data_IF_763335764237
#
_entry.id   IF_763335764237
#
_cell.length_a   1.000
_cell.length_b   1.000
_cell.length_c   1.000
_cell.angle_alpha   90.00
_cell.angle_beta   90.00
_cell.angle_gamma   90.00
#
_symmetry.space_group_name_H-M   'P 1'
#
loop_
_entity.id
_entity.type
_entity.pdbx_description
1 polymer ?
#
# COMPACT_ATOMS: atom_id res chain seq x y z
N UNK A 1 67.62 38.79 -17.51
CA UNK A 1 66.35 39.07 -18.53
C UNK A 1 66.46 36.95 -18.28
N UNK A 2 65.47 36.84 -17.25
CA UNK A 2 65.35 35.70 -16.62
C UNK A 2 63.69 34.92 -17.41
N UNK A 3 63.93 34.15 -18.38
CA UNK A 3 62.60 33.57 -18.86
C UNK A 3 62.06 32.21 -18.19
N UNK A 4 60.53 32.71 -18.02
CA UNK A 4 60.20 31.57 -16.89
C UNK A 4 59.24 31.14 -17.71
N UNK A 5 59.52 29.76 -17.94
CA UNK A 5 58.81 28.94 -18.58
C UNK A 5 57.56 28.19 -17.11
N UNK A 6 56.46 28.38 -18.28
CA UNK A 6 55.15 28.20 -17.15
C UNK A 6 55.09 26.31 -17.73
N UNK A 7 54.96 25.80 -17.00
CA UNK A 7 54.33 24.47 -17.33
C UNK A 7 52.95 24.43 -17.23
N UNK A 8 51.90 24.04 -17.44
CA UNK A 8 50.76 23.70 -16.99
C UNK A 8 50.81 21.99 -16.67
N UNK A 9 49.80 22.13 -15.92
CA UNK A 9 49.58 20.81 -15.02
C UNK A 9 47.96 20.24 -15.97
N UNK A 10 48.44 19.10 -16.47
CA UNK A 10 47.08 18.48 -17.14
C UNK A 10 45.98 18.55 -16.38
N UNK A 11 44.63 19.03 -16.14
CA UNK A 11 43.63 18.51 -15.50
C UNK A 11 43.17 17.80 -15.59
N UNK A 12 43.18 16.16 -14.79
CA UNK A 12 42.88 14.88 -14.75
C UNK A 12 40.92 15.34 -14.31
N UNK A 13 40.46 14.58 -15.31
CA UNK A 13 39.19 14.82 -15.15
C UNK A 13 38.57 13.47 -14.73
N UNK A 14 38.20 13.49 -13.14
CA UNK A 14 37.31 12.17 -12.46
C UNK A 14 36.40 12.45 -12.80
N UNK A 15 35.83 11.68 -13.80
CA UNK A 15 34.74 11.11 -14.22
C UNK A 15 34.55 9.83 -12.96
N UNK A 16 33.57 10.58 -11.73
CA UNK A 16 33.35 9.66 -10.34
C UNK A 16 32.16 9.02 -10.88
N UNK A 17 32.10 7.95 -11.17
CA UNK A 17 30.91 7.17 -11.48
C UNK A 17 29.70 6.81 -10.48
N UNK A 18 28.81 7.88 -9.96
CA UNK A 18 27.89 7.26 -9.56
C UNK A 18 27.36 6.76 -9.69
N UNK A 19 27.62 5.43 -9.38
CA UNK A 19 26.73 3.95 -8.82
C UNK A 19 25.81 4.10 -8.13
N UNK A 20 24.47 4.90 -8.35
CA UNK A 20 23.24 4.88 -7.79
C UNK A 20 22.84 2.75 -7.83
N UNK A 21 23.02 2.77 -6.88
CA UNK A 21 22.33 1.27 -6.24
C UNK A 21 21.04 1.71 -6.25
N UNK A 22 20.50 1.09 -7.29
CA UNK A 22 18.73 0.59 -6.99
C UNK A 22 18.50 -0.26 -5.78
N UNK A 23 18.18 0.52 -4.62
CA UNK A 23 17.95 -0.17 -3.77
C UNK A 23 16.40 -0.43 -4.02
N UNK A 24 16.06 -1.99 -4.30
CA UNK A 24 15.05 -2.14 -4.51
C UNK A 24 14.14 -1.97 -3.34
N UNK A 25 13.14 -1.50 -3.57
CA UNK A 25 12.11 -1.75 -2.61
C UNK A 25 11.47 -2.78 -2.10
N UNK A 26 10.96 -2.96 -0.98
CA UNK A 26 10.80 -3.55 0.31
C UNK A 26 9.48 -4.68 -0.37
N UNK A 27 9.71 -5.68 -0.60
CA UNK A 27 8.84 -6.62 -1.25
C UNK A 27 7.70 -7.80 -0.16
N UNK A 28 6.93 -7.75 0.18
CA UNK A 28 5.83 -7.95 0.75
C UNK A 28 5.17 -9.80 0.64
N UNK A 29 6.00 -10.51 1.23
CA UNK A 29 5.65 -12.15 0.39
C UNK A 29 3.57 -12.46 1.29
N UNK A 30 2.76 -13.12 0.43
CA UNK A 30 1.16 -13.47 1.26
C UNK A 30 1.75 -14.69 0.60
N UNK A 31 2.06 -15.26 1.86
CA UNK A 31 1.69 -16.70 1.49
C UNK A 31 0.59 -17.58 0.97
N UNK A 32 0.46 -17.24 -0.14
CA UNK A 32 -1.13 -17.34 -0.85
C UNK A 32 -0.45 -17.86 -2.00
N UNK A 33 -0.59 -18.92 -2.69
CA UNK A 33 -0.29 -19.37 -4.35
C UNK A 33 -1.28 -18.56 -5.06
N UNK A 34 -1.18 -17.71 -6.00
CA UNK A 34 -1.89 -16.99 -7.21
C UNK A 34 -2.56 -18.69 -8.03
N UNK A 35 -3.76 -18.37 -7.70
CA UNK A 35 -3.75 -19.96 -8.65
C UNK A 35 -4.16 -19.61 -10.19
N UNK A 36 -3.74 -20.14 -11.54
CA UNK A 36 -3.63 -19.80 -12.94
C UNK A 36 -4.96 -20.12 -13.15
N UNK A 37 -6.58 -20.52 -12.38
CA UNK A 37 -7.26 -21.36 -13.03
C UNK A 37 -7.81 -19.82 -13.84
N UNK A 38 -8.92 -19.73 -15.22
CA UNK A 38 -9.60 -18.70 -15.47
C UNK A 38 -10.92 -18.77 -14.57
N UNK A 39 -11.24 -17.59 -14.02
CA UNK A 39 -12.27 -17.07 -12.71
C UNK A 39 -13.71 -17.31 -13.13
N UNK A 40 -14.10 -17.92 -14.34
CA UNK A 40 -15.36 -17.39 -14.71
C UNK A 40 -16.13 -16.44 -14.90
N UNK A 41 -15.26 -15.40 -14.34
CA UNK A 41 -15.60 -13.81 -14.26
C UNK A 41 -14.25 -12.91 -14.59
N UNK A 42 -14.73 -12.05 -15.21
CA UNK A 42 -13.85 -10.79 -15.50
C UNK A 42 -13.95 -9.89 -14.25
N UNK A 43 -12.46 -9.58 -14.08
CA UNK A 43 -11.95 -8.40 -12.65
C UNK A 43 -11.20 -7.47 -14.01
N UNK A 44 -12.28 -5.94 -13.39
CA UNK A 44 -11.67 -4.88 -14.64
C UNK A 44 -10.78 -3.95 -13.54
N UNK A 45 -9.52 -4.01 -13.60
CA UNK A 45 -8.97 -2.40 -12.97
C UNK A 45 -9.03 -1.10 -12.99
N UNK A 46 -9.91 -0.28 -12.67
CA UNK A 46 -10.53 0.60 -12.82
C UNK A 46 -9.33 1.89 -11.61
N UNK A 47 -8.33 0.91 -11.27
CA UNK A 47 -7.55 2.17 -9.92
C UNK A 47 -6.79 3.32 -10.65
N UNK A 48 -6.95 4.42 -10.37
CA UNK A 48 -6.08 5.38 -11.13
C UNK A 48 -4.10 4.75 -10.61
N UNK A 49 -3.27 4.81 -11.55
CA UNK A 49 -2.18 4.92 -11.41
C UNK A 49 -1.32 5.48 -10.33
N UNK A 50 -1.65 6.52 -9.59
CA UNK A 50 -1.58 6.20 -8.63
C UNK A 50 -1.40 5.51 -7.34
N UNK A 51 -2.59 4.86 -7.56
CA UNK A 51 -3.18 3.74 -6.43
C UNK A 51 -2.19 2.42 -6.72
N UNK A 52 -1.50 2.03 -7.45
CA UNK A 52 -0.62 1.36 -8.07
C UNK A 52 0.73 1.09 -7.83
N UNK A 53 1.38 2.64 -7.27
CA UNK A 53 2.88 2.87 -6.83
C UNK A 53 3.09 3.25 -5.12
N UNK A 54 3.70 2.82 -5.18
CA UNK A 54 4.56 3.20 -3.76
C UNK A 54 4.65 4.89 -3.74
N UNK A 55 3.80 5.19 -2.44
CA UNK A 55 4.15 7.04 -2.18
C UNK A 55 4.30 7.02 -0.99
N UNK A 56 5.80 7.92 -0.57
CA UNK A 56 5.69 8.19 0.94
C UNK A 56 4.43 9.68 1.02
N UNK A 57 3.53 9.64 1.96
CA UNK A 57 2.67 10.57 1.38
C UNK A 57 3.05 12.01 2.03
N UNK A 58 3.37 12.07 3.34
CA UNK A 58 4.39 13.36 3.63
C UNK A 58 5.13 12.76 4.41
N UNK A 59 6.71 13.55 4.61
CA UNK A 59 7.37 13.60 5.50
C UNK A 59 7.37 14.99 6.88
N UNK A 60 6.47 15.94 6.47
CA UNK A 60 5.85 16.93 7.13
C UNK A 60 5.01 16.30 8.56
N UNK A 61 5.83 16.82 9.97
CA UNK A 61 5.24 16.15 10.95
C UNK A 61 3.93 16.63 11.32
N UNK A 62 3.71 18.13 10.82
CA UNK A 62 2.28 18.62 11.09
C UNK A 62 1.48 18.02 9.79
N UNK A 63 1.56 17.12 9.09
CA UNK A 63 0.58 16.94 7.97
C UNK A 63 0.06 15.78 8.49
N UNK A 64 -1.40 15.46 8.46
CA UNK A 64 -1.86 13.89 8.86
C UNK A 64 -1.34 13.08 7.88
N UNK A 65 -0.98 13.39 7.01
CA UNK A 65 0.30 12.39 5.86
C UNK A 65 0.92 12.23 6.84
N UNK A 66 1.76 12.48 7.51
CA UNK A 66 3.07 11.92 8.06
C UNK A 66 3.04 10.77 8.24
N UNK A 67 4.34 10.00 8.10
CA UNK A 67 4.93 8.68 8.68
C UNK A 67 3.75 7.71 7.92
N UNK A 68 3.12 7.93 6.96
CA UNK A 68 2.28 7.07 6.07
C UNK A 68 2.77 6.87 4.36
N UNK A 69 2.48 5.59 4.53
CA UNK A 69 3.11 4.83 3.01
C UNK A 69 2.22 4.01 2.48
N UNK A 70 2.06 4.72 0.90
CA UNK A 70 1.24 3.65 0.08
C UNK A 70 2.07 2.62 -0.47
N UNK A 71 1.70 1.33 -0.09
CA UNK A 71 2.39 0.18 -0.59
C UNK A 71 1.88 -0.21 -2.15
N UNK A 72 2.92 0.01 -3.01
CA UNK A 72 2.64 -0.49 -4.02
C UNK A 72 2.14 -1.77 -4.68
N UNK A 73 1.79 -2.13 -6.09
CA UNK A 73 1.54 -3.55 -6.69
C UNK A 73 2.45 -4.51 -6.53
N UNK A 74 3.75 -3.39 -7.08
CA UNK A 74 5.24 -4.04 -7.33
C UNK A 74 5.66 -4.60 -6.00
N UNK A 75 5.08 -3.95 -4.34
CA UNK A 75 5.87 -4.53 -3.51
C UNK A 75 4.91 -5.55 -2.85
N UNK A 76 3.59 -6.28 -3.40
CA UNK A 76 2.88 -7.27 -2.97
C UNK A 76 2.93 -8.50 -3.23
N UNK A 77 3.47 -9.60 -3.31
CA UNK A 77 3.67 -11.06 -3.90
C UNK A 77 2.54 -11.74 -3.06
N UNK A 78 2.07 -12.29 -3.86
CA UNK A 78 1.00 -12.00 -5.64
C UNK A 78 0.09 -10.93 -4.91
N UNK A 79 0.17 -10.06 -6.39
CA UNK A 79 -0.12 -8.74 -6.39
C UNK A 79 -1.76 -9.14 -5.58
N UNK A 80 -2.26 -7.39 -5.36
CA UNK A 80 -3.83 -7.63 -4.47
C UNK A 80 -4.72 -8.12 -5.40
N UNK A 81 -4.44 -7.77 -6.43
CA UNK A 81 -6.15 -8.37 -7.62
C UNK A 81 -5.82 -9.62 -7.66
N UNK A 82 -4.32 -10.65 -7.89
CA UNK A 82 -4.15 -11.92 -7.60
C UNK A 82 -5.09 -12.28 -6.31
N UNK A 83 -4.97 -11.84 -5.39
CA UNK A 83 -5.29 -12.22 -4.13
C UNK A 83 -6.39 -12.21 -3.98
N UNK A 84 -7.79 -10.64 -4.26
CA UNK A 84 -8.78 -10.81 -4.58
C UNK A 84 -9.44 -11.86 -5.52
N UNK A 85 -8.87 -11.61 -7.15
CA UNK A 85 -9.07 -13.07 -7.72
C UNK A 85 -9.72 -13.81 -6.88
N UNK A 86 -8.24 -14.70 -6.37
CA UNK A 86 -8.37 -15.66 -5.85
C UNK A 86 -9.53 -16.18 -4.51
N UNK A 87 -9.87 -14.90 -3.43
CA UNK A 87 -10.51 -15.04 -2.86
C UNK A 87 -12.00 -14.76 -3.32
N UNK A 88 -12.55 -14.47 -3.98
CA UNK A 88 -13.55 -14.30 -5.05
C UNK A 88 -14.31 -15.78 -5.77
N UNK A 89 -13.01 -16.02 -6.19
CA UNK A 89 -13.48 -17.46 -7.18
C UNK A 89 -13.40 -18.29 -5.66
N UNK A 90 -13.01 -18.41 -4.95
CA UNK A 90 -12.66 -20.07 -4.02
C UNK A 90 -14.70 -19.75 -3.62
N UNK A 91 -15.10 -18.81 -3.12
CA UNK A 91 -15.88 -18.05 -2.24
C UNK A 91 -17.48 -18.07 -2.80
N UNK A 92 -17.07 -17.14 -4.14
CA UNK A 92 -18.50 -16.79 -5.24
C UNK A 92 -18.49 -17.16 -6.39
N UNK A 93 -17.46 -17.88 -6.91
CA UNK A 93 -17.04 -18.08 -8.18
C UNK A 93 -17.94 -19.10 -9.21
N UNK A 94 -19.03 -19.83 -8.46
CA UNK A 94 -20.34 -20.16 -9.11
C UNK A 94 -20.92 -18.68 -9.53
N UNK A 95 -21.58 -17.84 -8.86
CA UNK A 95 -22.28 -16.84 -8.52
C UNK A 95 -21.88 -15.22 -9.08
N UNK A 96 -20.49 -15.47 -9.60
CA UNK A 96 -19.97 -14.80 -10.10
C UNK A 96 -19.81 -15.01 -11.70
N UNK A 97 -20.11 -16.23 -11.97
CA UNK A 97 -20.32 -16.96 -13.22
C UNK A 97 -20.77 -15.95 -14.38
N UNK A 98 -19.66 -15.08 -15.57
CA UNK A 98 -20.01 -14.45 -16.67
C UNK A 98 -20.12 -12.87 -15.89
N UNK A 99 -20.01 -12.72 -14.70
CA UNK A 99 -20.06 -11.39 -14.08
C UNK A 99 -19.00 -10.25 -14.45
N UNK A 100 -19.21 -8.60 -14.07
CA UNK A 100 -18.01 -8.18 -13.70
C UNK A 100 -17.38 -7.87 -12.68
N UNK A 101 -16.18 -7.70 -12.24
CA UNK A 101 -15.76 -6.88 -10.57
C UNK A 101 -15.22 -5.92 -11.15
N UNK A 102 -15.18 -4.59 -10.73
CA UNK A 102 -14.83 -3.54 -10.96
C UNK A 102 -14.30 -3.23 -10.20
N UNK A 103 -12.46 -2.88 -10.27
CA UNK A 103 -12.53 -2.38 -8.73
C UNK A 103 -11.68 -0.83 -9.02
N UNK A 104 -12.51 0.05 -8.36
CA UNK A 104 -12.19 1.46 -8.74
C UNK A 104 -11.06 1.81 -7.55
N UNK A 105 -11.22 1.23 -6.59
CA UNK A 105 -9.89 1.63 -5.19
C UNK A 105 -9.56 0.27 -4.72
N UNK A 106 -8.49 0.32 -4.26
CA UNK A 106 -7.62 -1.20 -3.58
C UNK A 106 -6.36 -0.13 -3.21
N UNK A 107 -6.42 0.61 -1.95
CA UNK A 107 -5.16 0.96 -1.87
C UNK A 107 -4.85 0.51 -0.47
N UNK A 108 -3.24 0.05 -0.25
CA UNK A 108 -2.65 -0.41 0.93
C UNK A 108 -1.79 0.83 1.82
N UNK A 109 -2.24 1.70 2.97
CA UNK A 109 -1.28 2.41 3.78
C UNK A 109 -0.63 1.23 4.81
N UNK A 110 0.10 1.79 5.02
CA UNK A 110 1.32 1.25 6.11
C UNK A 110 1.46 2.75 7.05
N UNK A 111 0.63 2.91 7.64
CA UNK A 111 0.56 4.03 8.80
C UNK A 111 1.85 3.58 10.13
N UNK A 112 2.64 4.44 10.17
CA UNK A 112 3.61 3.86 11.30
C UNK A 112 3.82 5.34 11.76
N UNK A 113 2.81 6.69 11.86
CA UNK A 113 3.09 7.33 12.80
C UNK A 113 2.90 7.41 14.35
N UNK A 114 4.17 7.65 14.42
CA UNK A 114 4.14 8.08 16.09
C UNK A 114 3.24 9.46 16.73
N UNK A 115 2.95 9.98 16.34
CA UNK A 115 2.65 11.39 16.63
C UNK A 115 1.92 11.06 17.49
N UNK A 116 1.83 12.02 18.77
CA UNK A 116 0.78 12.18 19.45
C UNK A 116 0.22 13.45 19.24
N UNK A 117 0.36 14.06 18.29
CA UNK A 117 -0.33 15.59 17.62
C UNK A 117 -1.45 14.92 16.77
N UNK A 118 -2.29 15.22 17.91
CA UNK A 118 -3.89 14.76 17.61
C UNK A 118 -4.57 15.97 16.97
N UNK A 119 -4.02 16.49 15.89
CA UNK A 119 -4.77 17.72 15.09
C UNK A 119 -5.90 17.18 14.59
N UNK A 120 -5.95 15.70 13.66
CA UNK A 120 -6.83 14.98 12.83
C UNK A 120 -7.15 13.72 12.91
N UNK A 121 -8.05 13.97 14.09
CA UNK A 121 -9.11 12.47 14.21
C UNK A 121 -10.38 12.57 14.07
N UNK A 122 -10.71 13.64 14.13
CA UNK A 122 -12.48 13.81 14.06
C UNK A 122 -13.19 13.33 12.37
N UNK A 123 -12.79 13.64 11.54
CA UNK A 123 -13.25 13.14 10.49
C UNK A 123 -12.64 11.57 10.14
N UNK A 124 -12.53 10.66 10.91
CA UNK A 124 -12.37 9.06 11.07
C UNK A 124 -13.74 8.40 10.40
N UNK A 125 -14.96 9.08 9.96
CA UNK A 125 -16.09 8.41 9.45
C UNK A 125 -17.05 9.96 8.86
N UNK A 126 -16.89 9.72 7.79
CA UNK A 126 -17.38 10.64 6.46
C UNK A 126 -16.97 12.13 5.63
N UNK A 127 -16.98 12.22 5.20
CA UNK A 127 -16.36 13.55 3.84
C UNK A 127 -14.83 13.65 3.32
N UNK A 128 -14.91 13.36 2.30
CA UNK A 128 -13.51 12.93 1.49
C UNK A 128 -12.69 14.24 1.42
N UNK A 129 -11.94 14.79 2.02
CA UNK A 129 -11.03 16.01 2.48
C UNK A 129 -10.15 15.80 3.37
N UNK A 130 -10.23 14.75 4.25
CA UNK A 130 -9.45 14.25 5.00
C UNK A 130 -8.49 13.41 4.75
N UNK A 131 -6.87 12.82 5.84
CA UNK A 131 -6.29 12.25 5.46
C UNK A 131 -6.64 10.09 5.71
N UNK A 132 -7.35 9.98 5.17
CA UNK A 132 -7.99 8.86 5.02
C UNK A 132 -7.35 8.01 5.33
N UNK A 133 -5.94 7.38 6.05
CA UNK A 133 -5.31 6.40 6.48
C UNK A 133 -4.84 6.84 8.10
N UNK A 134 -5.07 8.34 8.25
CA UNK A 134 -4.64 8.62 9.46
C UNK A 134 -5.44 8.19 10.56
N UNK A 135 -5.23 7.93 12.07
CA UNK A 135 -6.00 7.70 12.92
C UNK A 135 -6.32 8.79 14.89
N UNK A 136 -7.39 8.55 14.71
CA UNK A 136 -7.91 9.38 15.68
C UNK A 136 -6.75 8.79 16.81
N UNK A 137 -6.09 9.56 18.07
CA UNK A 137 -6.07 8.61 19.41
C UNK A 137 -6.96 8.29 19.74
N UNK A 138 -7.84 7.97 20.06
CA UNK A 138 -9.39 7.44 20.27
C UNK A 138 -9.49 5.84 19.64
N UNK A 139 -8.89 5.85 18.78
CA UNK A 139 -9.21 4.51 18.03
C UNK A 139 -8.02 4.19 17.80
N UNK A 140 -6.73 4.61 18.20
CA UNK A 140 -5.22 3.60 18.48
C UNK A 140 -4.43 4.64 19.78
N UNK A 141 -4.72 4.47 20.90
CA UNK A 141 -4.49 5.34 22.05
C UNK A 141 -2.74 4.78 22.17
N UNK A 142 -2.26 3.55 21.77
CA UNK A 142 -1.36 3.12 22.25
C UNK A 142 -0.38 3.86 20.66
N UNK A 143 -0.72 4.16 19.98
CA UNK A 143 0.32 4.91 18.46
C UNK A 143 0.66 3.28 17.77
N UNK A 144 -0.08 2.53 17.99
CA UNK A 144 0.58 1.04 17.22
C UNK A 144 0.61 1.28 15.56
N UNK A 145 1.81 1.10 14.74
CA UNK A 145 1.21 1.05 14.12
C UNK A 145 0.54 0.11 13.13
N UNK A 146 -0.34 0.70 11.92
CA UNK A 146 -1.49 -0.22 11.45
C UNK A 146 -1.45 -0.40 10.32
N UNK A 147 -1.87 -1.19 9.23
CA UNK A 147 -2.22 -1.60 7.99
C UNK A 147 -3.90 -0.63 7.61
N UNK A 148 -3.40 0.00 6.85
CA UNK A 148 -4.99 0.21 6.20
C UNK A 148 -5.65 0.42 4.71
N UNK A 149 -6.25 -0.37 5.06
CA UNK A 149 -6.85 -0.88 3.30
C UNK A 149 -8.34 -0.52 2.88
N UNK A 150 -8.20 0.74 1.75
CA UNK A 150 -9.41 1.05 0.95
C UNK A 150 -9.70 0.59 -0.15
N UNK A 151 -10.95 0.32 0.04
CA UNK A 151 -11.59 -0.67 -0.95
C UNK A 151 -12.99 0.02 -1.32
N UNK A 152 -12.80 -0.18 -2.92
CA UNK A 152 -14.13 0.58 -3.88
C UNK A 152 -14.13 -0.27 -4.99
N UNK A 153 -15.20 -1.49 -4.98
CA UNK A 153 -15.68 -2.05 -5.89
C UNK A 153 -17.14 -1.85 -6.95
N UNK A 154 -17.06 -2.63 -7.29
CA UNK A 154 -18.30 -2.70 -8.01
C UNK A 154 -18.39 -4.40 -8.98
N UNK A 155 -19.47 -4.66 -8.28
CA UNK A 155 -19.89 -6.20 -8.18
C UNK A 155 -21.28 -6.55 -9.10
N UNK A 156 -21.83 -6.48 -9.92
CA UNK A 156 -22.82 -7.02 -11.05
C UNK A 156 -23.75 -5.79 -10.30
N UNK A 157 -23.34 -4.43 -10.29
CA UNK A 157 -23.77 -3.19 -10.13
C UNK A 157 -24.12 -3.06 -8.83
N UNK A 158 -23.50 -4.27 -7.96
CA UNK A 158 -23.80 -4.02 -6.33
C UNK A 158 -21.84 -3.36 -5.92
N UNK A 159 -22.01 -2.18 -5.66
CA UNK A 159 -21.13 -1.14 -5.29
C UNK A 159 -20.71 -1.45 -3.34
N UNK A 160 -19.53 -2.17 -3.26
CA UNK A 160 -18.93 -2.42 -2.11
C UNK A 160 -17.94 -1.36 -1.73
N UNK A 161 -18.09 -0.75 -0.61
CA UNK A 161 -17.50 0.48 -0.34
C UNK A 161 -16.47 0.34 1.18
N UNK A 162 -15.58 -0.03 1.89
CA UNK A 162 -15.45 -0.63 2.86
C UNK A 162 -13.36 0.01 3.42
N UNK A 163 -13.22 0.37 4.23
CA UNK A 163 -12.19 0.53 5.12
C UNK A 163 -12.11 -0.51 5.94
N UNK A 164 -10.61 -1.01 6.00
CA UNK A 164 -10.73 -2.17 6.90
C UNK A 164 -9.20 -1.87 7.34
N UNK A 165 -8.77 -2.10 8.88
CA UNK A 165 -7.74 -1.80 9.74
C UNK A 165 -6.92 -2.97 10.22
N UNK A 166 -6.32 -2.79 9.96
CA UNK A 166 -5.46 -3.44 11.06
C UNK A 166 -4.68 -3.18 11.73
N UNK A 167 -4.57 -3.02 13.31
CA UNK A 167 -3.61 -2.85 14.70
C UNK A 167 -3.06 -3.84 15.09
N UNK A 168 -1.90 -3.77 15.06
CA UNK A 168 -1.04 -4.65 15.39
C UNK A 168 -0.25 -4.34 16.74
N UNK A 169 0.17 -5.60 17.56
CA UNK A 169 1.56 -4.69 19.02
C UNK A 169 2.97 -5.03 17.80
N UNK A 170 3.34 -3.86 18.59
CA UNK A 170 5.13 -4.01 17.70
C UNK A 170 5.85 -4.69 18.02
N UNK A 171 7.14 -5.49 17.29
CA UNK A 171 8.42 -5.27 17.29
C UNK A 171 8.55 -4.51 16.35
N UNK A 172 10.25 -4.40 16.91
CA UNK A 172 11.42 -3.54 16.10
C UNK A 172 11.37 -2.78 15.01
N UNK A 173 10.97 -3.79 13.87
CA UNK A 173 10.38 -3.00 12.40
C UNK A 173 9.14 -2.36 12.37
N UNK A 174 9.72 -0.77 11.90
CA UNK A 174 8.14 -0.19 11.58
C UNK A 174 7.89 -0.33 10.15
N UNK A 175 8.89 -0.07 9.30
CA UNK A 175 8.74 0.70 7.90
C UNK A 175 9.14 -0.28 7.27
N UNK A 176 9.74 -1.48 7.25
CA UNK A 176 9.83 -2.67 6.41
C UNK A 176 11.00 -4.15 7.37
N UNK A 177 10.73 -4.90 7.10
CA UNK A 177 11.17 -5.89 7.37
C UNK A 177 10.24 -7.36 8.20
N UNK A 178 10.27 -8.60 8.49
CA UNK A 178 9.43 -9.62 8.83
C UNK A 178 8.19 -9.40 9.61
N UNK A 179 8.20 -8.23 10.61
CA UNK A 179 6.68 -7.77 10.82
C UNK A 179 6.24 -7.14 10.34
N UNK A 180 7.10 -6.02 9.21
CA UNK A 180 6.02 -5.65 8.56
C UNK A 180 4.98 -6.67 7.41
N UNK A 181 6.15 -7.03 6.59
CA UNK A 181 5.49 -8.63 6.10
C UNK A 181 4.43 -9.20 6.13
N UNK A 182 4.30 -9.43 7.94
CA UNK A 182 3.50 -10.51 8.51
C UNK A 182 2.20 -9.45 8.83
N UNK A 183 2.43 -8.10 9.04
CA UNK A 183 1.25 -7.34 9.31
C UNK A 183 0.52 -6.87 8.08
N UNK A 184 0.90 -6.92 6.88
CA UNK A 184 0.51 -6.97 5.78
C UNK A 184 -0.38 -7.61 5.09
N UNK A 185 0.29 -9.20 5.03
CA UNK A 185 -0.14 -10.36 4.73
C UNK A 185 -1.35 -10.78 5.60
N UNK A 186 -1.61 -10.29 7.10
CA UNK A 186 -2.79 -10.52 8.09
C UNK A 186 -3.53 -9.53 7.46
N UNK A 187 -3.70 -8.25 7.18
CA UNK A 187 -4.17 -7.30 6.58
C UNK A 187 -5.04 -7.77 5.17
N UNK A 188 -4.07 -7.86 4.54
CA UNK A 188 -4.69 -8.39 3.36
C UNK A 188 -5.10 -9.55 3.33
N UNK A 189 -5.22 -10.69 3.83
CA UNK A 189 -6.03 -11.52 4.20
C UNK A 189 -7.37 -11.44 4.76
N UNK A 190 -6.97 -11.04 5.78
CA UNK A 190 -8.54 -9.87 6.68
C UNK A 190 -9.15 -9.26 5.64
N UNK A 191 -8.50 -8.21 4.55
CA UNK A 191 -9.66 -7.45 3.95
C UNK A 191 -10.27 -8.28 2.68
N UNK A 192 -9.33 -9.59 2.12
CA UNK A 192 -10.23 -9.96 1.07
C UNK A 192 -11.11 -11.46 1.90
N UNK A 193 -11.36 -11.53 2.82
CA UNK A 193 -12.46 -12.29 3.38
C UNK A 193 -13.34 -10.90 4.02
N UNK A 194 -13.43 -9.93 4.30
CA UNK A 194 -14.14 -8.88 4.56
C UNK A 194 -15.00 -8.53 3.38
N UNK A 195 -14.19 -8.86 2.18
CA UNK A 195 -14.75 -8.16 1.20
C UNK A 195 -15.94 -9.42 0.30
N UNK A 196 -15.17 -10.11 0.57
CA UNK A 196 -16.01 -11.62 0.31
C UNK A 196 -17.05 -11.93 1.22
N UNK A 197 -16.76 -11.49 2.14
CA UNK A 197 -18.17 -11.58 3.27
C UNK A 197 -19.60 -10.66 2.85
N UNK A 198 -18.60 -9.33 2.52
CA UNK A 198 -19.69 -8.30 1.86
C UNK A 198 -19.98 -8.26 0.69
N UNK A 199 -19.71 -9.09 -0.21
CA UNK A 199 -19.85 -9.40 -1.75
C UNK A 199 -21.03 -10.92 -1.39
N UNK A 200 -20.88 -11.72 -0.93
CA UNK A 200 -22.08 -12.33 -0.77
C UNK A 200 -23.02 -12.06 -0.34
N UNK A 201 -24.33 -12.62 -1.12
CA UNK A 201 -26.12 -12.06 -1.34
C UNK A 201 -26.37 -12.46 0.25
#
# INVERSE_FOLDING_TARGET
>A
MFAMKYRTPALSLICGALMIGCAAAPLYRVDEEASPSESGFDVIDKRDEAQKKPEVMSYLGSSCWYGIFRLGDDQIVPSRLALLTKGLRERLGRQLQGKKVIVSRFEIFNNTALSSISTYGLLGVGSGSGCESAFAPEKNPRNLPAIVVNVDLDIDGRRIRDKIVQIEPVGDDRISGPIVTERVKRAMVASIRRIVDLASP
#
